data_IF_819028790026
#
_entry.id   IF_819028790026
#
_cell.length_a   1.000
_cell.length_b   1.000
_cell.length_c   1.000
_cell.angle_alpha   90.00
_cell.angle_beta   90.00
_cell.angle_gamma   90.00
#
_symmetry.space_group_name_H-M   'P 1'
#
loop_
_entity.id
_entity.type
_entity.pdbx_description
1 polymer ?
#
# COMPACT_ATOMS: atom_id res chain seq x y z
N UNK A 1 -25.07 -25.96 -18.15
CA UNK A 1 -24.32 -26.25 -18.41
C UNK A 1 -23.83 -25.68 -19.28
N UNK A 2 -22.62 -25.13 -19.12
CA UNK A 2 -21.97 -24.31 -20.62
C UNK A 2 -20.38 -24.66 -20.38
N UNK A 3 -19.80 -25.25 -21.33
CA UNK A 3 -18.70 -25.57 -21.41
C UNK A 3 -18.17 -24.92 -22.33
N UNK A 4 -16.78 -24.22 -22.10
CA UNK A 4 -15.32 -23.70 -22.18
C UNK A 4 -15.46 -23.93 -23.92
N UNK A 5 -15.00 -23.26 -24.64
CA UNK A 5 -13.32 -22.56 -25.51
C UNK A 5 -13.89 -21.23 -26.30
N UNK A 6 -12.45 -20.72 -26.65
CA UNK A 6 -12.11 -20.02 -27.84
C UNK A 6 -11.81 -18.34 -27.30
N UNK A 7 -10.93 -17.99 -26.36
CA UNK A 7 -10.23 -16.96 -26.58
C UNK A 7 -8.92 -17.23 -27.34
N UNK A 8 -9.06 -17.51 -28.84
CA UNK A 8 -7.88 -17.01 -29.72
C UNK A 8 -8.59 -16.09 -30.89
N UNK A 9 -8.76 -15.20 -30.69
CA UNK A 9 -9.42 -14.08 -31.74
C UNK A 9 -8.76 -12.48 -31.57
N UNK A 10 -8.28 -12.41 -31.60
CA UNK A 10 -7.27 -11.16 -31.68
C UNK A 10 -6.23 -10.89 -31.47
N UNK A 11 -5.30 -11.40 -32.40
CA UNK A 11 -3.80 -11.36 -32.81
C UNK A 11 -3.79 -11.21 -34.07
N UNK A 12 -3.90 -9.62 -34.34
CA UNK A 12 -3.08 -9.46 -35.90
C UNK A 12 -3.25 -8.08 -35.97
N UNK A 13 -2.63 -7.23 -36.02
CA UNK A 13 -1.67 -6.74 -37.02
C UNK A 13 -0.12 -6.47 -36.40
N UNK A 14 0.71 -7.21 -36.37
CA UNK A 14 1.70 -6.10 -36.06
C UNK A 14 2.65 -5.71 -37.66
N UNK A 15 2.26 -4.43 -38.13
CA UNK A 15 3.40 -4.54 -38.94
C UNK A 15 4.53 -2.97 -39.20
N UNK A 16 5.43 -2.70 -39.60
CA UNK A 16 6.19 -1.84 -38.92
C UNK A 16 6.80 -0.49 -39.54
N UNK A 17 6.75 0.58 -39.07
CA UNK A 17 8.45 1.35 -39.37
C UNK A 17 7.65 2.27 -40.81
N UNK A 18 7.43 3.49 -41.13
CA UNK A 18 8.08 4.08 -42.16
C UNK A 18 7.95 5.75 -41.41
N UNK A 19 8.92 6.16 -40.90
CA UNK A 19 9.37 7.86 -41.09
C UNK A 19 9.00 8.22 -42.41
N UNK A 20 8.15 8.73 -42.94
CA UNK A 20 8.79 9.89 -43.95
C UNK A 20 7.58 11.32 -43.61
N UNK A 21 7.76 11.98 -43.63
CA UNK A 21 7.27 13.90 -44.17
C UNK A 21 6.52 14.32 -43.25
N UNK A 22 7.20 14.76 -42.12
CA UNK A 22 7.18 16.25 -41.73
C UNK A 22 7.23 17.07 -42.73
N UNK A 23 6.47 17.87 -43.34
CA UNK A 23 6.26 19.35 -43.85
C UNK A 23 4.37 19.06 -44.31
N UNK A 24 3.78 20.18 -43.68
CA UNK A 24 2.46 20.85 -44.25
C UNK A 24 2.59 21.45 -42.90
N UNK A 25 2.42 22.95 -43.16
CA UNK A 25 1.82 24.03 -43.18
C UNK A 25 0.39 24.31 -42.56
N UNK A 26 0.22 24.39 -41.31
CA UNK A 26 -0.98 25.58 -40.50
C UNK A 26 -0.53 25.67 -39.07
N UNK A 27 -0.69 27.23 -38.92
CA UNK A 27 -0.88 27.29 -37.27
C UNK A 27 -1.99 27.07 -36.53
N UNK A 28 -2.30 26.15 -35.83
CA UNK A 28 -3.44 26.01 -35.45
C UNK A 28 -3.63 25.48 -33.80
N UNK A 29 -3.12 25.61 -32.69
CA UNK A 29 -3.33 25.17 -31.30
C UNK A 29 -2.13 25.10 -30.72
N UNK A 30 -1.47 25.35 -30.78
CA UNK A 30 -0.55 24.88 -29.47
C UNK A 30 -0.61 25.81 -27.93
N UNK A 31 -1.46 24.77 -27.67
CA UNK A 31 -2.03 25.24 -26.18
C UNK A 31 -1.96 24.00 -25.73
N UNK A 32 -1.68 22.62 -25.98
CA UNK A 32 -1.43 21.23 -25.40
C UNK A 32 -0.70 21.49 -24.20
N UNK A 33 -1.94 21.70 -23.28
CA UNK A 33 -1.55 21.95 -21.84
C UNK A 33 -1.37 20.24 -21.64
N UNK A 34 -0.01 19.70 -21.06
CA UNK A 34 0.63 18.45 -21.12
C UNK A 34 -0.12 18.98 -19.61
N UNK A 35 -1.06 18.26 -19.02
CA UNK A 35 -1.33 17.81 -17.57
C UNK A 35 -0.87 16.60 -17.39
N UNK A 36 0.33 16.89 -16.91
CA UNK A 36 1.61 15.71 -15.92
C UNK A 36 0.66 15.05 -15.01
N UNK A 37 0.39 13.99 -15.06
CA UNK A 37 -0.72 12.96 -14.22
C UNK A 37 0.93 12.33 -13.14
N UNK A 38 0.68 13.36 -11.71
CA UNK A 38 1.14 13.10 -10.62
C UNK A 38 0.74 12.20 -10.50
N UNK A 39 1.86 11.31 -10.15
CA UNK A 39 1.86 9.79 -9.84
C UNK A 39 2.11 9.88 -8.29
N UNK A 40 1.18 9.28 -7.50
CA UNK A 40 0.76 9.37 -6.17
C UNK A 40 1.68 9.07 -5.29
N UNK A 41 2.92 8.05 -6.00
CA UNK A 41 3.88 7.05 -5.53
C UNK A 41 5.47 7.97 -5.82
N UNK A 42 4.76 9.14 -6.55
CA UNK A 42 5.61 10.32 -6.89
C UNK A 42 5.70 11.22 -5.75
N UNK A 43 5.07 11.60 -5.64
CA UNK A 43 4.82 12.42 -4.33
C UNK A 43 5.28 11.92 -2.88
N UNK A 44 4.92 11.07 -2.65
CA UNK A 44 5.55 10.06 -1.45
C UNK A 44 7.15 10.28 -1.44
N UNK A 45 7.61 9.79 -2.02
CA UNK A 45 8.94 9.80 -2.55
C UNK A 45 9.56 10.87 -2.25
N UNK A 46 9.37 12.25 -2.72
CA UNK A 46 9.37 13.42 -2.78
C UNK A 46 9.52 14.12 -1.10
N UNK A 47 8.04 13.97 -1.18
CA UNK A 47 7.71 14.01 0.52
C UNK A 47 8.40 13.60 1.78
N UNK A 48 9.08 12.46 0.88
CA UNK A 48 9.92 11.84 2.44
C UNK A 48 11.47 12.88 2.19
N UNK A 49 11.94 12.77 1.36
CA UNK A 49 13.34 13.33 1.52
C UNK A 49 13.16 14.91 1.75
N UNK A 50 12.16 15.70 1.35
CA UNK A 50 11.34 17.22 2.06
C UNK A 50 11.58 17.28 2.87
N UNK A 51 10.66 16.85 3.32
CA UNK A 51 9.84 16.77 4.56
C UNK A 51 10.08 15.79 5.76
N UNK A 52 9.96 14.48 5.68
CA UNK A 52 9.88 13.84 6.79
C UNK A 52 11.53 13.27 7.03
N UNK A 53 12.13 13.02 6.07
CA UNK A 53 13.55 12.47 6.62
C UNK A 53 13.94 13.29 7.12
N UNK A 54 14.04 15.00 7.36
CA UNK A 54 14.59 15.82 8.22
C UNK A 54 14.14 15.88 9.59
N UNK A 55 12.60 15.45 9.70
CA UNK A 55 12.36 15.46 11.07
C UNK A 55 12.92 14.00 11.57
N UNK A 56 12.62 12.56 11.07
CA UNK A 56 13.45 11.51 11.51
C UNK A 56 14.90 11.88 11.75
N UNK A 57 15.35 12.52 11.36
CA UNK A 57 16.83 12.80 11.16
C UNK A 57 16.67 13.63 12.59
N UNK A 58 16.30 14.68 13.03
CA UNK A 58 15.77 15.19 13.82
C UNK A 58 15.44 14.34 15.51
N UNK A 59 14.38 13.94 15.47
CA UNK A 59 13.81 13.09 16.81
C UNK A 59 13.74 11.57 16.69
N UNK A 60 13.99 10.97 15.29
CA UNK A 60 13.77 9.64 15.31
C UNK A 60 15.67 8.94 15.25
N UNK A 61 16.27 9.71 14.93
CA UNK A 61 17.97 8.52 14.48
C UNK A 61 18.92 8.81 15.57
N UNK A 62 18.54 9.40 16.74
CA UNK A 62 19.50 9.44 17.73
C UNK A 62 18.98 8.13 18.60
N UNK A 63 18.17 7.23 18.30
CA UNK A 63 17.60 5.46 18.70
C UNK A 63 18.01 4.65 17.93
N UNK A 64 16.93 4.95 16.73
CA UNK A 64 17.19 4.07 15.58
C UNK A 64 17.90 4.14 14.34
N UNK A 65 18.95 4.59 14.53
CA UNK A 65 19.96 4.54 13.26
C UNK A 65 21.07 3.41 13.65
N UNK A 66 21.50 2.86 12.64
CA UNK A 66 22.95 2.07 12.96
C UNK A 66 22.54 0.69 12.91
N UNK A 67 23.58 0.18 13.53
CA UNK A 67 23.34 -1.27 13.74
C UNK A 67 22.92 -1.62 15.12
N UNK A 68 23.28 -0.58 16.01
CA UNK A 68 22.99 -0.44 17.39
C UNK A 68 21.47 0.11 17.81
N UNK A 69 20.72 0.10 16.45
CA UNK A 69 19.50 0.72 16.61
C UNK A 69 18.82 0.33 17.74
N UNK A 70 17.53 0.77 18.58
CA UNK A 70 16.57 0.36 19.57
C UNK A 70 15.56 -0.43 19.20
N UNK A 71 15.05 -1.36 19.47
CA UNK A 71 14.10 -2.43 18.97
C UNK A 71 14.58 -3.07 17.76
N UNK A 72 15.96 -3.05 17.38
CA UNK A 72 16.00 -3.40 16.17
C UNK A 72 15.33 -2.93 14.93
N UNK A 73 15.01 -1.31 15.09
CA UNK A 73 14.31 -0.57 14.12
C UNK A 73 15.31 0.49 13.58
N UNK A 74 15.87 0.02 12.27
CA UNK A 74 16.73 0.89 11.57
C UNK A 74 16.03 2.20 10.56
N UNK A 75 15.62 3.16 11.07
CA UNK A 75 15.03 4.08 10.10
C UNK A 75 15.87 4.75 9.19
N UNK A 76 17.48 4.65 9.46
CA UNK A 76 18.03 5.21 8.07
C UNK A 76 18.57 4.40 6.87
N UNK A 77 17.87 3.01 7.35
CA UNK A 77 18.08 2.10 6.21
C UNK A 77 17.08 2.25 4.90
N UNK A 78 15.55 3.11 5.66
CA UNK A 78 14.96 3.75 4.61
C UNK A 78 15.12 4.85 3.31
N UNK A 79 15.41 4.76 2.25
CA UNK A 79 15.96 5.76 1.85
C UNK A 79 15.13 6.09 0.30
N UNK A 80 14.79 5.14 0.23
CA UNK A 80 13.29 5.18 -1.30
C UNK A 80 12.19 4.18 -1.34
N UNK A 81 11.81 4.07 -1.90
CA UNK A 81 10.32 3.66 -1.99
C UNK A 81 10.20 2.20 -2.49
N UNK A 82 11.64 1.41 -2.68
CA UNK A 82 11.69 0.24 -2.95
C UNK A 82 12.03 -0.41 -1.19
N UNK A 83 12.84 0.71 -0.54
CA UNK A 83 12.95 0.26 1.12
C UNK A 83 12.13 -0.09 2.13
N UNK A 84 10.66 0.97 1.77
CA UNK A 84 9.90 0.96 2.37
C UNK A 84 9.14 -0.25 2.07
N UNK A 85 9.10 -0.62 1.04
CA UNK A 85 8.13 -1.58 0.55
C UNK A 85 8.48 -3.23 0.65
N UNK A 86 10.04 -3.06 0.82
CA UNK A 86 10.75 -4.33 1.83
C UNK A 86 10.41 -4.55 3.33
N UNK A 87 9.93 -4.17 4.36
CA UNK A 87 9.50 -3.79 5.53
C UNK A 87 8.50 -2.77 5.60
N UNK A 88 7.28 -3.14 5.20
CA UNK A 88 6.43 -2.14 5.69
C UNK A 88 5.76 -2.68 6.97
N UNK A 89 6.07 -3.54 7.92
CA UNK A 89 5.63 -3.85 9.09
C UNK A 89 6.29 -2.79 9.85
N UNK A 90 7.44 -2.17 9.80
CA UNK A 90 8.41 -1.55 10.37
C UNK A 90 7.63 -0.24 10.46
N UNK A 91 7.09 0.51 9.39
CA UNK A 91 6.12 1.75 9.39
C UNK A 91 4.61 1.18 9.82
N UNK A 92 4.29 0.33 9.88
CA UNK A 92 3.23 -0.18 10.98
C UNK A 92 2.97 0.20 11.88
N UNK A 93 4.38 0.07 12.77
CA UNK A 93 5.22 0.16 14.34
C UNK A 93 5.20 1.59 14.14
N UNK A 94 5.47 2.10 13.85
CA UNK A 94 6.28 3.62 13.38
C UNK A 94 5.12 4.50 13.37
N UNK A 95 3.26 3.81 12.94
CA UNK A 95 2.33 4.63 12.80
C UNK A 95 1.74 4.30 14.26
N UNK A 96 1.96 3.04 15.14
CA UNK A 96 1.54 2.91 16.23
C UNK A 96 1.61 3.68 17.32
N UNK A 97 3.35 4.08 17.13
CA UNK A 97 4.01 4.39 18.24
C UNK A 97 3.91 5.97 18.17
N UNK A 98 3.42 6.58 17.08
CA UNK A 98 2.93 7.90 17.09
C UNK A 98 1.66 7.97 17.17
N UNK A 99 0.50 7.16 17.07
CA UNK A 99 -0.94 7.44 17.38
C UNK A 99 -0.66 7.57 18.93
N UNK A 100 -0.12 6.35 19.12
CA UNK A 100 0.04 6.22 20.96
C UNK A 100 0.96 7.55 21.89
N UNK A 101 1.31 8.24 20.90
CA UNK A 101 2.47 8.99 21.95
C UNK A 101 3.45 8.85 22.21
N UNK A 102 3.69 7.50 22.04
CA UNK A 102 5.26 6.75 22.81
C UNK A 102 6.57 6.99 22.07
N UNK A 103 6.21 7.18 20.97
CA UNK A 103 7.58 7.91 20.50
C UNK A 103 7.38 9.01 19.93
N UNK A 104 8.41 10.11 20.17
CA UNK A 104 9.55 10.08 20.71
C UNK A 104 9.23 9.64 21.95
N UNK A 105 10.61 9.02 23.05
CA UNK A 105 10.13 8.96 24.58
C UNK A 105 9.83 10.65 24.99
N UNK A 106 9.53 10.31 26.13
CA UNK A 106 9.12 11.61 26.70
C UNK A 106 10.39 12.52 27.58
N UNK A 107 11.62 11.83 27.52
CA UNK A 107 13.07 12.39 27.96
C UNK A 107 13.46 13.09 26.91
N UNK A 108 13.44 12.59 25.25
CA UNK A 108 14.13 13.36 23.96
C UNK A 108 13.42 14.09 23.19
N UNK A 109 13.61 14.67 22.78
CA UNK A 109 13.56 15.81 22.16
C UNK A 109 12.04 15.44 21.75
N UNK A 110 11.28 16.55 21.35
CA UNK A 110 9.27 16.35 21.15
C UNK A 110 9.65 17.37 19.82
N UNK A 111 8.88 16.48 18.34
CA UNK A 111 8.39 17.25 17.60
C UNK A 111 7.29 18.28 18.06
N UNK A 112 6.72 19.38 17.18
CA UNK A 112 5.73 20.41 17.39
C UNK A 112 4.15 19.62 16.98
N UNK A 113 3.01 19.97 17.15
CA UNK A 113 1.70 19.32 16.66
C UNK A 113 2.25 19.32 15.12
N UNK A 114 2.64 20.05 14.98
CA UNK A 114 2.45 19.88 13.40
C UNK A 114 3.73 19.31 12.37
N UNK A 115 4.53 18.74 13.32
CA UNK A 115 5.40 18.13 12.30
C UNK A 115 5.31 16.89 12.78
N UNK A 116 4.47 16.66 14.03
CA UNK A 116 3.83 15.78 14.42
C UNK A 116 2.52 14.49 13.21
N UNK A 117 2.26 15.93 12.87
CA UNK A 117 1.02 15.60 12.08
C UNK A 117 1.56 15.39 10.47
N UNK A 118 2.59 16.30 10.01
CA UNK A 118 3.06 15.68 8.97
C UNK A 118 3.39 14.50 9.16
N UNK A 119 4.20 13.73 9.96
CA UNK A 119 5.15 12.97 9.57
C UNK A 119 3.46 11.35 9.60
N UNK A 120 3.01 11.78 10.57
CA UNK A 120 1.82 10.79 11.06
C UNK A 120 0.92 10.86 9.56
N UNK A 121 0.48 11.75 9.05
CA UNK A 121 -0.21 11.94 7.64
C UNK A 121 0.59 11.38 6.52
N UNK A 122 1.80 11.59 6.57
CA UNK A 122 2.79 10.78 5.33
C UNK A 122 2.90 9.40 5.76
N UNK A 123 2.99 8.66 7.26
CA UNK A 123 3.08 7.63 7.25
C UNK A 123 1.54 6.97 7.07
N UNK A 124 0.66 7.52 7.27
CA UNK A 124 -0.56 6.93 6.36
C UNK A 124 -0.75 6.62 5.29
N UNK A 125 -0.13 7.69 4.64
CA UNK A 125 -0.70 7.70 3.01
C UNK A 125 0.08 6.71 3.06
N UNK A 126 1.53 6.92 3.32
CA UNK A 126 2.65 5.42 2.56
C UNK A 126 1.54 4.27 3.01
N UNK A 127 1.39 3.70 4.52
CA UNK A 127 0.71 2.25 4.58
C UNK A 127 -0.83 2.24 3.53
N UNK A 128 -1.56 3.38 3.57
CA UNK A 128 -2.07 3.27 2.39
C UNK A 128 -2.76 2.84 1.12
N UNK A 129 -1.59 4.21 0.22
CA UNK A 129 -1.12 3.71 -1.26
C UNK A 129 -0.61 2.08 -1.17
N UNK A 130 0.31 1.50 0.06
CA UNK A 130 0.76 0.19 -0.30
C UNK A 130 0.15 -0.74 0.18
N UNK A 131 -1.27 -0.87 0.88
CA UNK A 131 -2.35 -1.60 1.11
C UNK A 131 -3.38 -1.43 -0.40
N UNK A 132 -3.45 -0.27 -1.05
CA UNK A 132 -3.91 -0.03 -2.41
C UNK A 132 -3.50 -1.29 -3.29
N UNK A 133 -2.11 -1.53 -3.46
CA UNK A 133 -1.49 -2.12 -4.14
C UNK A 133 -1.57 -3.41 -4.19
N UNK A 134 -2.11 -4.11 -2.67
CA UNK A 134 -2.45 -5.39 -2.23
C UNK A 134 -4.05 -5.47 -2.08
N UNK A 135 -4.65 -4.68 -2.57
CA UNK A 135 -6.21 -4.98 -2.77
C UNK A 135 -6.55 -5.95 -3.54
N UNK A 136 -7.37 -6.54 -2.37
CA UNK A 136 -7.96 -7.54 -3.37
C UNK A 136 -7.36 -9.19 -2.88
N UNK A 137 -6.04 -8.63 -3.00
CA UNK A 137 -5.07 -9.84 -1.99
C UNK A 137 -5.20 -10.42 -0.75
N UNK A 138 -5.97 -10.82 -0.50
CA UNK A 138 -6.11 -11.66 1.23
C UNK A 138 -4.72 -11.86 2.20
N UNK A 139 -4.06 -11.95 1.46
CA UNK A 139 -2.82 -13.09 0.98
C UNK A 139 -2.93 -14.32 1.82
N UNK A 140 -2.14 -14.90 2.35
CA UNK A 140 -1.64 -16.51 2.41
C UNK A 140 -3.30 -16.71 3.52
N UNK A 141 -4.33 -17.02 2.91
CA UNK A 141 -5.59 -17.19 4.29
C UNK A 141 -5.63 -18.54 4.36
N UNK A 142 -4.99 -18.79 5.36
CA UNK A 142 -5.12 -20.15 6.58
C UNK A 142 -6.42 -20.50 6.87
N UNK A 143 -6.48 -21.54 6.34
CA UNK A 143 -7.79 -22.15 6.60
C UNK A 143 -7.98 -21.89 7.82
N UNK A 144 -9.06 -21.11 8.65
CA UNK A 144 -9.98 -21.32 10.09
C UNK A 144 -11.09 -22.19 10.44
N UNK A 145 -10.94 -22.77 11.34
CA UNK A 145 -11.94 -23.49 12.27
C UNK A 145 -12.99 -22.41 11.54
N UNK A 146 -14.09 -23.06 10.94
CA UNK A 146 -15.47 -22.28 11.24
C UNK A 146 -16.09 -22.44 12.61
N UNK A 147 -16.60 -21.24 13.45
CA UNK A 147 -17.08 -21.20 14.55
C UNK A 147 -18.47 -21.70 14.36
N UNK A 148 -19.52 -22.53 15.49
CA UNK A 148 -20.93 -23.40 15.22
C UNK A 148 -21.61 -22.48 14.30
N UNK A 149 -21.59 -21.57 14.57
CA UNK A 149 -22.69 -20.29 13.63
C UNK A 149 -22.35 -20.19 12.82
N UNK A 150 -20.94 -20.20 11.96
CA UNK A 150 -20.69 -20.20 10.18
C UNK A 150 -20.74 -21.65 9.62
N UNK A 151 -20.36 -22.68 10.77
CA UNK A 151 -20.58 -24.05 10.47
C UNK A 151 -22.11 -24.00 9.78
N UNK A 152 -22.78 -23.71 10.66
CA UNK A 152 -24.78 -24.10 10.65
C UNK A 152 -24.81 -23.17 9.25
N UNK A 153 -24.56 -22.05 9.16
CA UNK A 153 -24.79 -21.11 7.90
C UNK A 153 -24.10 -21.70 6.93
N UNK A 154 -22.81 -21.99 6.35
CA UNK A 154 -22.16 -22.62 5.56
C UNK A 154 -22.74 -24.12 5.29
N UNK A 155 -23.26 -25.00 5.82
CA UNK A 155 -24.31 -26.43 5.42
C UNK A 155 -25.50 -26.03 4.95
N UNK A 156 -26.24 -24.98 5.42
CA UNK A 156 -27.31 -24.20 4.94
C UNK A 156 -27.20 -23.79 3.58
N UNK A 157 -26.12 -22.96 3.04
CA UNK A 157 -25.93 -22.31 2.45
C UNK A 157 -25.39 -23.24 1.08
N UNK A 158 -25.00 -24.36 1.64
CA UNK A 158 -24.26 -25.01 0.24
C UNK A 158 -25.33 -26.16 0.11
N UNK A 159 -26.48 -26.43 0.98
CA UNK A 159 -27.45 -27.22 0.65
C UNK A 159 -28.61 -26.95 0.22
N UNK A 160 -28.74 -25.75 0.74
CA UNK A 160 -30.18 -24.73 0.50
C UNK A 160 -31.36 -24.85 1.42
N UNK A 161 -31.31 -25.59 2.40
CA UNK A 161 -32.08 -25.98 3.56
C UNK A 161 -32.08 -25.39 4.45
N UNK A 162 -32.38 -24.45 4.94
CA UNK A 162 -32.78 -23.30 6.16
C UNK A 162 -33.00 -24.00 7.46
N UNK A 163 -33.66 -24.89 7.61
CA UNK A 163 -34.03 -25.53 9.00
C UNK A 163 -32.62 -26.37 9.38
N UNK A 164 -31.74 -26.69 8.85
CA UNK A 164 -30.66 -27.73 9.16
C UNK A 164 -29.90 -26.78 10.91
N UNK A 165 -29.76 -27.75 11.75
CA UNK A 165 -29.26 -27.21 12.70
C UNK A 165 -28.12 -27.94 13.03
N UNK A 166 -26.87 -28.47 12.23
CA UNK A 166 -26.04 -29.59 12.51
C UNK A 166 -25.14 -29.60 13.58
N UNK A 167 -24.86 -28.30 14.42
CA UNK A 167 -24.01 -28.31 15.30
C UNK A 167 -25.05 -28.54 17.11
N UNK A 168 -26.31 -28.53 16.40
CA UNK A 168 -27.14 -29.14 17.79
C UNK A 168 -27.90 -30.37 17.42
N UNK A 169 -28.22 -30.99 16.12
CA UNK A 169 -28.87 -32.06 15.62
C UNK A 169 -27.72 -33.02 15.71
N UNK A 170 -26.87 -33.17 15.66
CA UNK A 170 -25.54 -34.50 15.16
C UNK A 170 -24.35 -34.11 16.57
N UNK A 171 -24.17 -35.00 17.02
CA UNK A 171 -22.77 -35.45 18.43
C UNK A 171 -21.55 -34.94 18.14
#
# INVERSE_FOLDING_TARGET
MFKITDITLFKKELKPNLQKAFKFLAPFCLHFSLIAQQDPASNIQEDYSKKIHPILKEFCFECHIGEEAEAEVNLESFKNITDFQRDIKTWIKVAEMLSSQQMPPKKSNQPSEKELGILKNWVNNLLVEEAKKLAGDPGRVVLRRLNNYEYNQSVRDLTGVSSLNPTHEFP
#
